data_IF_076950912721
#
_entry.id   IF_076950912721
#
_cell.length_a   1.000
_cell.length_b   1.000
_cell.length_c   1.000
_cell.angle_alpha   90.00
_cell.angle_beta   90.00
_cell.angle_gamma   90.00
#
_symmetry.space_group_name_H-M   'P 1'
#
loop_
_entity.id
_entity.type
_entity.pdbx_description
1 polymer ?
#
# COMPACT_ATOMS: atom_id res chain seq x y z
N UNK A 1 -16.23 -54.29 -44.35
CA UNK A 1 -16.21 -54.64 -45.82
C UNK A 1 -14.80 -53.29 -45.81
N UNK A 2 -13.99 -53.24 -45.64
CA UNK A 2 -13.32 -53.74 -46.74
C UNK A 2 -12.05 -52.45 -47.05
N UNK A 3 -10.94 -52.07 -47.27
CA UNK A 3 -9.84 -53.21 -47.50
C UNK A 3 -8.80 -52.34 -47.38
N UNK A 4 -7.58 -52.24 -46.51
CA UNK A 4 -6.41 -53.14 -47.14
C UNK A 4 -5.81 -52.34 -48.51
N UNK A 5 -4.97 -51.34 -48.42
CA UNK A 5 -3.69 -51.79 -49.62
C UNK A 5 -2.50 -50.65 -48.69
N UNK A 6 -1.49 -51.16 -48.38
CA UNK A 6 -0.45 -51.45 -49.13
C UNK A 6 0.18 -49.68 -49.73
N UNK A 7 1.33 -49.73 -49.26
CA UNK A 7 2.30 -48.86 -49.74
C UNK A 7 3.99 -48.54 -49.02
N UNK A 8 4.46 -49.88 -48.53
CA UNK A 8 5.50 -50.31 -48.23
C UNK A 8 6.37 -50.43 -49.41
N UNK A 9 6.93 -49.42 -49.54
CA UNK A 9 8.47 -49.28 -50.62
C UNK A 9 9.35 -47.87 -50.59
N UNK A 10 10.08 -47.58 -50.37
CA UNK A 10 11.38 -46.96 -50.73
C UNK A 10 11.92 -45.88 -49.52
N UNK A 11 12.34 -46.28 -48.37
CA UNK A 11 13.52 -45.65 -47.67
C UNK A 11 15.02 -45.92 -48.48
N UNK A 12 15.06 -44.84 -48.85
CA UNK A 12 16.87 -45.47 -49.31
C UNK A 12 17.76 -45.04 -47.48
N UNK A 13 18.41 -46.40 -47.20
CA UNK A 13 19.06 -46.53 -46.28
C UNK A 13 20.48 -45.26 -46.61
N UNK A 14 20.12 -44.38 -46.32
CA UNK A 14 21.63 -43.47 -46.26
C UNK A 14 21.66 -43.60 -44.61
N UNK A 15 22.75 -44.40 -44.63
CA UNK A 15 23.75 -44.65 -43.31
C UNK A 15 24.53 -42.79 -42.98
N UNK A 16 24.27 -42.11 -41.76
CA UNK A 16 24.94 -41.17 -41.77
C UNK A 16 26.57 -41.03 -41.67
N UNK A 17 27.33 -40.76 -42.13
CA UNK A 17 28.83 -41.35 -41.95
C UNK A 17 28.85 -40.65 -40.70
N UNK A 18 29.73 -41.02 -39.63
CA UNK A 18 30.11 -41.00 -38.25
C UNK A 18 30.93 -39.60 -38.77
N UNK A 19 30.63 -38.82 -38.45
CA UNK A 19 31.74 -37.29 -38.01
C UNK A 19 32.48 -37.55 -36.88
N UNK A 20 33.46 -37.50 -37.31
CA UNK A 20 34.68 -37.43 -35.79
C UNK A 20 33.81 -36.50 -35.22
N UNK A 21 33.90 -37.15 -33.60
CA UNK A 21 33.59 -35.78 -32.44
C UNK A 21 34.75 -34.84 -32.45
N UNK A 22 35.09 -33.97 -32.83
CA UNK A 22 35.78 -33.14 -32.63
C UNK A 22 35.54 -32.76 -30.68
N UNK A 23 36.00 -33.23 -30.22
CA UNK A 23 36.48 -33.40 -28.61
C UNK A 23 37.14 -31.74 -28.59
N UNK A 24 35.84 -30.71 -28.71
CA UNK A 24 36.29 -29.40 -28.41
C UNK A 24 36.28 -29.21 -27.20
N UNK A 25 37.95 -28.99 -26.70
CA UNK A 25 38.68 -29.16 -25.62
C UNK A 25 38.38 -27.80 -24.71
N UNK A 26 37.54 -27.69 -23.87
CA UNK A 26 36.59 -26.28 -23.33
C UNK A 26 38.21 -26.37 -21.99
N UNK A 27 38.62 -25.25 -22.84
CA UNK A 27 39.47 -24.44 -22.64
C UNK A 27 38.63 -23.78 -20.86
N UNK A 28 39.12 -24.52 -19.63
CA UNK A 28 39.09 -24.33 -18.17
C UNK A 28 39.63 -22.73 -18.00
N UNK A 29 38.75 -21.57 -18.56
CA UNK A 29 39.39 -20.70 -17.71
C UNK A 29 39.57 -20.60 -16.43
N UNK A 30 40.39 -20.61 -16.02
CA UNK A 30 41.12 -20.60 -14.52
C UNK A 30 39.87 -19.66 -13.93
N UNK A 31 39.24 -19.73 -12.85
CA UNK A 31 37.94 -19.05 -11.99
C UNK A 31 39.45 -18.63 -11.17
N UNK A 32 39.96 -17.37 -11.13
CA UNK A 32 40.69 -16.39 -9.98
C UNK A 32 39.92 -16.44 -8.82
N UNK A 33 40.14 -17.01 -8.03
CA UNK A 33 38.98 -17.20 -6.94
C UNK A 33 39.67 -15.66 -6.12
N UNK A 34 38.56 -15.08 -5.49
CA UNK A 34 38.95 -14.29 -4.93
C UNK A 34 39.72 -14.18 -3.27
N UNK A 35 40.36 -13.10 -3.68
CA UNK A 35 41.42 -12.94 -2.51
C UNK A 35 40.41 -12.81 -0.99
N UNK A 36 41.44 -12.96 0.65
CA UNK A 36 40.71 -12.48 1.83
C UNK A 36 41.13 -11.22 1.44
N UNK A 37 42.10 -10.37 1.02
CA UNK A 37 42.28 -9.42 1.54
C UNK A 37 40.85 -8.00 0.71
N UNK A 38 40.65 -8.87 -0.81
CA UNK A 38 40.24 -8.35 -1.52
C UNK A 38 38.14 -8.01 -1.06
N UNK A 39 37.77 -9.38 -0.41
CA UNK A 39 37.21 -9.78 0.59
C UNK A 39 36.88 -8.54 1.60
N UNK A 40 38.12 -7.93 2.67
CA UNK A 40 38.01 -7.37 3.35
C UNK A 40 37.86 -6.07 3.79
N UNK A 41 38.65 -5.60 2.34
CA UNK A 41 38.40 -4.22 1.58
C UNK A 41 36.83 -3.77 1.02
N UNK A 42 36.29 -4.77 0.55
CA UNK A 42 34.93 -4.66 -0.28
C UNK A 42 33.99 -4.51 1.23
N UNK A 43 34.39 -5.27 2.49
CA UNK A 43 33.36 -5.24 3.62
C UNK A 43 33.55 -3.99 4.38
N UNK A 44 34.71 -3.30 4.27
CA UNK A 44 35.19 -2.34 4.86
C UNK A 44 34.56 -0.79 4.17
N UNK A 45 34.62 -0.97 2.63
CA UNK A 45 33.63 0.02 1.87
C UNK A 45 32.77 -0.27 2.38
N UNK A 46 31.69 -1.27 2.30
CA UNK A 46 30.60 -1.13 2.58
C UNK A 46 29.89 -1.01 3.95
N UNK A 47 30.45 -0.84 4.93
CA UNK A 47 30.44 -0.56 6.63
C UNK A 47 30.06 1.15 6.38
N UNK A 48 30.94 1.69 5.55
CA UNK A 48 31.32 3.29 5.45
C UNK A 48 30.34 3.86 4.83
N UNK A 49 29.96 3.00 3.75
CA UNK A 49 28.14 3.33 3.03
C UNK A 49 27.39 3.47 3.88
N UNK A 50 26.97 2.37 4.32
CA UNK A 50 26.19 2.28 5.41
C UNK A 50 25.94 3.16 6.70
N UNK A 51 27.06 4.02 6.90
CA UNK A 51 26.71 4.68 8.28
C UNK A 51 26.43 5.99 8.03
N UNK A 52 26.24 6.01 6.22
CA UNK A 52 25.78 7.75 6.19
C UNK A 52 24.69 7.17 5.54
N UNK A 53 23.86 5.86 4.96
CA UNK A 53 22.95 5.58 3.92
C UNK A 53 21.35 5.40 5.14
N UNK A 54 22.04 4.77 6.06
CA UNK A 54 20.78 4.31 6.96
C UNK A 54 19.93 5.25 7.78
N UNK A 55 20.48 6.65 7.83
CA UNK A 55 20.06 7.75 8.88
C UNK A 55 18.96 8.62 7.72
N UNK A 56 19.25 8.65 7.04
CA UNK A 56 18.67 9.11 5.42
C UNK A 56 17.69 8.78 5.10
N UNK A 57 17.67 7.22 4.65
CA UNK A 57 16.67 6.31 4.93
C UNK A 57 15.33 6.58 5.52
N UNK A 58 15.59 6.44 6.95
CA UNK A 58 14.23 6.67 7.85
C UNK A 58 13.94 7.86 8.38
N UNK A 59 14.71 9.11 7.98
CA UNK A 59 13.87 10.29 7.65
C UNK A 59 12.88 10.18 6.05
N UNK A 60 13.47 9.60 5.38
CA UNK A 60 12.44 9.43 4.03
C UNK A 60 11.48 9.05 4.23
N UNK A 61 11.23 7.61 4.83
CA UNK A 61 10.24 6.83 5.23
C UNK A 61 9.46 7.23 6.19
N UNK A 62 9.79 8.41 7.17
CA UNK A 62 8.97 9.09 8.23
C UNK A 62 8.26 10.15 6.92
N UNK A 63 8.94 10.83 6.32
CA UNK A 63 8.07 12.05 5.70
C UNK A 63 7.05 11.29 4.52
N UNK A 64 7.43 10.27 4.03
CA UNK A 64 6.59 9.35 3.26
C UNK A 64 5.32 8.71 3.81
N UNK A 65 5.79 8.18 4.68
CA UNK A 65 4.59 7.87 6.03
C UNK A 65 3.25 9.21 6.34
N UNK A 66 4.28 10.46 6.67
CA UNK A 66 3.25 11.35 7.23
C UNK A 66 2.71 11.99 5.82
N UNK A 67 3.38 12.27 4.51
CA UNK A 67 2.57 12.34 3.49
C UNK A 67 1.32 11.61 3.34
N UNK A 68 1.53 10.14 3.01
CA UNK A 68 0.50 9.09 3.33
C UNK A 68 -0.59 9.39 3.95
N UNK A 69 -0.19 9.54 5.12
CA UNK A 69 -1.43 9.99 6.13
C UNK A 69 -2.24 11.48 5.78
N UNK A 70 -1.66 12.58 5.68
CA UNK A 70 -2.24 13.26 4.84
C UNK A 70 -2.94 13.38 4.21
N UNK A 71 -2.60 12.60 3.08
CA UNK A 71 -3.76 12.41 1.78
C UNK A 71 -4.86 11.34 2.38
N UNK A 72 -4.83 10.30 3.45
CA UNK A 72 -5.47 9.50 3.34
C UNK A 72 -6.63 10.55 4.50
N UNK A 73 -6.26 11.66 5.07
CA UNK A 73 -7.15 12.42 5.71
C UNK A 73 -7.91 12.90 4.82
N UNK A 74 -7.56 13.18 3.34
CA UNK A 74 -8.09 14.24 2.43
C UNK A 74 -9.29 13.36 2.01
N UNK A 75 -9.12 11.63 1.73
CA UNK A 75 -9.11 10.37 1.28
C UNK A 75 -10.88 10.56 2.05
N UNK A 76 -10.66 10.35 3.12
CA UNK A 76 -11.97 10.27 4.32
C UNK A 76 -12.45 11.44 4.45
N UNK A 77 -12.07 12.77 4.16
CA UNK A 77 -13.35 13.84 4.39
C UNK A 77 -13.68 13.74 2.80
N UNK A 78 -13.50 13.09 2.04
CA UNK A 78 -14.00 13.15 0.54
C UNK A 78 -15.32 12.12 0.55
N UNK A 79 -14.90 11.11 1.30
CA UNK A 79 -15.79 10.10 1.41
C UNK A 79 -16.78 10.34 2.47
N UNK A 80 -16.58 10.98 3.14
CA UNK A 80 -17.77 11.62 4.51
C UNK A 80 -18.31 12.71 3.44
N UNK A 81 -18.08 13.88 2.50
CA UNK A 81 -19.08 14.56 2.34
C UNK A 81 -19.68 13.80 1.27
N UNK A 82 -19.49 12.13 0.28
CA UNK A 82 -19.75 11.59 -0.33
C UNK A 82 -21.03 11.07 0.03
N UNK A 83 -20.94 10.77 1.59
CA UNK A 83 -21.65 10.11 2.38
C UNK A 83 -22.91 11.25 2.67
N UNK A 84 -22.18 12.23 3.38
CA UNK A 84 -23.72 13.25 3.26
C UNK A 84 -24.29 13.43 2.11
N UNK A 85 -24.31 13.57 1.09
CA UNK A 85 -24.74 13.79 -0.24
C UNK A 85 -25.22 12.86 -0.44
N UNK A 86 -25.34 11.74 -0.43
CA UNK A 86 -26.16 9.70 -0.56
C UNK A 86 -26.99 9.70 0.34
N UNK A 87 -27.08 10.38 1.94
CA UNK A 87 -27.44 10.03 3.02
C UNK A 87 -27.33 11.38 3.94
N UNK A 88 -28.53 12.41 3.02
CA UNK A 88 -29.09 13.81 3.90
C UNK A 88 -29.59 13.57 5.23
N UNK A 89 -29.96 12.79 5.33
CA UNK A 89 -30.84 12.73 6.88
C UNK A 89 -30.39 12.02 7.76
N UNK A 90 -29.34 11.52 7.81
CA UNK A 90 -28.24 10.70 8.27
C UNK A 90 -26.86 11.70 8.58
N UNK A 91 -26.60 12.72 7.91
CA UNK A 91 -25.66 13.86 7.94
C UNK A 91 -24.57 12.82 7.62
N UNK A 92 -23.40 13.40 8.47
CA UNK A 92 -21.82 12.33 8.16
C UNK A 92 -21.34 11.33 9.11
N UNK A 93 -20.96 10.10 8.20
CA UNK A 93 -21.02 8.86 8.85
C UNK A 93 -20.09 8.27 10.20
N UNK A 94 -19.72 9.56 10.42
CA UNK A 94 -18.51 9.33 11.54
C UNK A 94 -17.93 7.41 12.22
N UNK A 95 -18.06 7.16 10.95
CA UNK A 95 -17.81 5.50 11.15
C UNK A 95 -17.59 4.85 10.06
N UNK A 96 -15.76 4.66 10.43
CA UNK A 96 -15.67 3.49 9.17
C UNK A 96 -15.85 2.51 8.71
N UNK A 97 -17.19 1.66 9.38
CA UNK A 97 -17.67 0.70 8.85
C UNK A 97 -19.10 0.87 8.15
N UNK A 98 -19.94 2.36 8.20
CA UNK A 98 -20.74 3.33 7.58
C UNK A 98 -20.18 3.60 6.48
N UNK A 99 -19.04 4.25 6.32
CA UNK A 99 -17.99 4.62 5.07
C UNK A 99 -18.13 3.40 4.18
N UNK A 100 -17.73 2.01 5.17
CA UNK A 100 -17.01 1.23 3.96
C UNK A 100 -18.49 0.32 3.71
N UNK A 101 -18.07 -1.40 3.65
CA UNK A 101 -18.81 -2.52 3.02
C UNK A 101 -17.92 -3.08 1.70
N UNK A 102 -18.77 -4.49 1.71
CA UNK A 102 -17.95 -4.83 0.42
C UNK A 102 -18.05 -4.16 -1.07
N UNK A 103 -17.64 -3.63 -1.65
CA UNK A 103 -17.80 -3.33 -3.56
C UNK A 103 -18.38 -4.15 -3.72
N UNK A 104 -19.76 -4.01 -4.19
CA UNK A 104 -20.82 -4.86 -5.26
C UNK A 104 -21.57 -6.29 -4.74
N UNK A 105 -20.97 -6.14 -3.54
CA UNK A 105 -21.94 -6.99 -2.61
C UNK A 105 -22.89 -6.49 -1.68
N UNK A 106 -24.35 -6.51 -2.17
CA UNK A 106 -25.49 -6.30 -2.39
C UNK A 106 -26.00 -4.40 -2.81
N UNK A 107 -26.96 -4.23 -2.17
CA UNK A 107 -27.45 -2.61 -2.16
C UNK A 107 -26.49 -1.42 -1.08
N UNK A 108 -25.96 -0.39 -1.54
CA UNK A 108 -25.61 0.43 -0.58
C UNK A 108 -26.41 0.88 0.81
N UNK A 109 -26.18 0.89 1.54
CA UNK A 109 -27.30 1.48 3.00
C UNK A 109 -26.37 2.45 3.80
N UNK A 110 -27.27 2.72 4.63
CA UNK A 110 -26.40 4.17 5.14
C UNK A 110 -25.49 3.75 6.62
N UNK A 111 -25.99 2.37 6.59
CA UNK A 111 -24.88 1.43 7.83
C UNK A 111 -23.93 0.83 7.07
N UNK A 112 -23.21 0.57 5.93
CA UNK A 112 -22.47 0.28 4.63
C UNK A 112 -22.57 0.66 3.47
N UNK A 113 -22.07 1.85 2.93
CA UNK A 113 -22.44 2.89 2.08
C UNK A 113 -21.43 2.72 1.15
N UNK A 114 -20.58 1.80 1.13
CA UNK A 114 -19.29 1.19 0.17
C UNK A 114 -18.82 2.48 -0.66
N UNK A 115 -18.40 3.90 0.11
CA UNK A 115 -18.02 4.52 -0.42
C UNK A 115 -15.87 4.31 -0.49
N UNK A 116 -16.09 4.19 0.69
CA UNK A 116 -14.41 3.33 1.27
C UNK A 116 -13.73 2.14 1.19
N UNK A 117 -12.49 2.28 0.11
CA UNK A 117 -12.39 0.80 0.30
C UNK A 117 -11.99 -0.22 1.71
N UNK A 118 -12.00 -1.62 1.12
CA UNK A 118 -11.68 -2.57 2.32
C UNK A 118 -10.49 -2.68 3.12
N UNK A 119 -9.36 -2.19 2.60
CA UNK A 119 -8.06 -2.08 3.39
C UNK A 119 -8.28 -0.88 4.27
N UNK A 120 -8.97 0.01 4.26
CA UNK A 120 -9.16 1.22 5.07
C UNK A 120 -9.86 1.00 6.07
N UNK A 121 -11.33 -0.09 6.17
CA UNK A 121 -12.03 -0.59 6.85
C UNK A 121 -11.29 -1.23 8.41
N UNK A 122 -10.37 -1.14 8.77
CA UNK A 122 -9.48 -1.43 10.31
C UNK A 122 -8.78 0.00 11.09
N UNK A 123 -9.04 1.22 9.83
CA UNK A 123 -8.71 2.55 10.25
C UNK A 123 -7.04 2.63 10.26
N UNK A 124 -5.92 1.58 10.14
CA UNK A 124 -4.93 1.34 9.90
C UNK A 124 -4.22 1.06 8.48
N UNK A 125 -3.47 2.44 8.38
CA UNK A 125 -2.44 2.88 7.23
C UNK A 125 -1.32 3.29 7.62
N UNK A 126 -0.35 2.92 6.76
CA UNK A 126 1.18 3.92 6.41
C UNK A 126 1.99 3.96 8.00
N UNK A 127 1.63 3.21 8.64
CA UNK A 127 2.30 3.46 10.88
C UNK A 127 1.54 4.53 11.17
N UNK A 128 0.21 4.30 10.47
CA UNK A 128 -0.99 5.67 11.73
C UNK A 128 -1.90 4.71 11.57
N UNK A 129 -2.80 5.17 12.64
CA UNK A 129 -3.90 4.43 13.26
C UNK A 129 -5.19 5.82 13.22
N UNK A 130 -6.19 5.62 12.57
CA UNK A 130 -6.98 7.00 12.24
C UNK A 130 -8.51 6.55 13.13
N UNK A 131 -8.81 7.71 13.80
CA UNK A 131 -10.30 7.25 14.15
C UNK A 131 -10.80 8.66 14.02
N UNK A 132 -12.08 8.44 14.49
CA UNK A 132 -13.38 9.55 13.93
C UNK A 132 -13.83 9.98 15.86
N UNK A 133 -13.49 11.18 15.82
CA UNK A 133 -14.14 11.73 17.17
C UNK A 133 -14.89 13.43 16.83
N UNK A 134 -15.19 13.28 18.20
CA UNK A 134 -15.82 14.83 18.28
C UNK A 134 -16.93 14.46 17.26
N UNK A 135 -17.66 13.67 17.04
CA UNK A 135 -19.21 13.49 16.22
C UNK A 135 -20.03 14.27 17.44
N UNK A 136 -20.29 15.41 16.54
CA UNK A 136 -22.26 15.67 17.36
C UNK A 136 -23.04 15.71 16.55
N UNK A 137 -24.07 14.99 17.38
CA UNK A 137 -25.18 14.96 16.87
C UNK A 137 -26.38 16.28 17.18
N UNK A 138 -27.18 16.29 15.78
CA UNK A 138 -27.91 17.31 15.79
C UNK A 138 -29.22 16.33 16.00
N UNK A 139 -30.51 17.18 16.30
CA UNK A 139 -32.01 16.72 16.09
C UNK A 139 -32.34 17.78 15.08
N UNK A 140 -32.38 17.10 13.81
CA UNK A 140 -32.96 17.69 12.64
C UNK A 140 -34.57 17.07 12.28
N UNK A 141 -36.11 17.96 12.17
CA UNK A 141 -37.31 16.74 12.38
C UNK A 141 -37.38 15.59 13.02
N UNK A 142 -37.45 15.69 14.06
CA UNK A 142 -37.19 14.23 14.97
C UNK A 142 -36.00 12.96 14.36
N UNK A 143 -35.51 13.42 13.79
CA UNK A 143 -34.12 12.71 13.41
C UNK A 143 -32.70 12.96 13.97
N UNK A 144 -31.75 12.09 14.09
CA UNK A 144 -31.08 12.59 14.61
C UNK A 144 -29.94 12.27 13.29
N UNK A 145 -28.43 13.24 13.35
CA UNK A 145 -28.36 13.15 12.55
C UNK A 145 -26.38 13.78 12.81
N UNK A 146 -25.62 13.19 12.10
CA UNK A 146 -24.04 13.72 12.83
C UNK A 146 -23.85 15.29 12.01
N UNK A 147 -24.04 16.29 12.53
CA UNK A 147 -23.67 17.87 11.91
C UNK A 147 -22.01 18.09 12.11
N UNK A 148 -21.04 16.84 12.72
CA UNK A 148 -19.80 17.10 12.37
C UNK A 148 -19.01 16.56 13.01
N UNK A 149 -17.69 16.35 12.76
CA UNK A 149 -16.49 15.19 12.58
C UNK A 149 -15.06 15.99 13.32
N UNK A 150 -14.75 14.81 13.47
CA UNK A 150 -13.31 14.98 13.91
C UNK A 150 -12.59 13.61 13.11
N UNK A 151 -11.44 13.73 12.63
CA UNK A 151 -10.67 12.71 11.94
C UNK A 151 -9.19 12.95 12.75
N UNK A 152 -8.69 11.95 13.34
CA UNK A 152 -7.40 11.90 13.91
C UNK A 152 -6.31 10.87 13.26
N UNK A 153 -5.32 11.05 12.65
CA UNK A 153 -4.34 10.33 12.56
C UNK A 153 -2.87 10.27 13.35
N UNK A 154 -2.96 8.90 14.27
CA UNK A 154 -1.94 9.29 15.32
C UNK A 154 -0.64 7.79 14.88
N UNK A 155 0.36 8.26 15.01
CA UNK A 155 1.48 7.64 14.56
C UNK A 155 1.80 6.19 15.60
N UNK A 156 1.85 4.95 14.96
CA UNK A 156 2.34 4.13 15.51
C UNK A 156 3.62 3.77 16.13
N UNK A 157 4.70 4.79 15.84
CA UNK A 157 6.28 5.09 16.05
C UNK A 157 5.94 6.35 16.44
N UNK A 158 6.56 6.37 17.81
CA UNK A 158 7.35 8.09 18.42
C UNK A 158 8.34 8.41 17.73
N UNK A 159 8.22 10.35 17.86
CA UNK A 159 8.90 11.38 16.94
C UNK A 159 7.88 11.21 15.63
N UNK A 160 7.28 10.86 15.03
CA UNK A 160 6.01 11.45 14.23
C UNK A 160 4.75 12.22 14.48
N UNK A 161 4.72 12.89 13.39
CA UNK A 161 3.64 13.66 13.82
C UNK A 161 2.38 13.00 13.72
N UNK A 162 1.69 13.56 14.55
CA UNK A 162 0.00 13.43 14.04
C UNK A 162 -1.15 14.46 13.08
N UNK A 163 -1.92 13.79 13.17
CA UNK A 163 -2.74 14.99 11.80
C UNK A 163 -4.01 14.64 12.65
N UNK A 164 -4.93 15.36 12.41
CA UNK A 164 -6.51 15.66 12.65
C UNK A 164 -6.58 16.64 11.38
N UNK A 165 -8.35 16.31 10.68
CA UNK A 165 -9.21 16.90 10.08
C UNK A 165 -10.82 17.24 10.44
N UNK A 166 -11.06 18.04 10.29
CA UNK A 166 -12.43 18.74 10.45
C UNK A 166 -13.95 18.44 9.19
N UNK A 167 -14.71 18.58 9.78
CA UNK A 167 -15.43 18.54 7.91
C UNK A 167 -15.18 19.63 7.48
N UNK A 168 -14.65 20.81 7.88
CA UNK A 168 -14.27 21.92 6.80
C UNK A 168 -12.94 21.19 6.07
N UNK A 169 -12.89 20.21 6.40
CA UNK A 169 -11.54 19.59 5.58
C UNK A 169 -9.53 20.50 5.65
N UNK A 170 -9.88 20.95 6.66
CA UNK A 170 -8.72 21.84 7.55
C UNK A 170 -7.90 20.79 8.08
N UNK A 171 -6.66 20.43 7.55
CA UNK A 171 -5.76 19.76 7.83
C UNK A 171 -4.69 20.24 9.15
N UNK A 172 -4.60 19.95 10.51
CA UNK A 172 -3.84 20.52 11.72
C UNK A 172 -2.93 19.64 11.89
N UNK A 173 -2.01 19.73 12.71
CA UNK A 173 -0.66 18.85 12.99
C UNK A 173 -0.62 19.04 14.16
N UNK A 174 -0.22 17.39 15.07
CA UNK A 174 0.80 18.22 16.23
C UNK A 174 2.09 17.43 16.40
N UNK A 175 3.17 18.52 16.59
CA UNK A 175 4.41 18.01 16.46
C UNK A 175 4.39 16.84 17.55
N UNK A 176 3.70 16.56 18.63
CA UNK A 176 4.21 15.35 19.48
C UNK A 176 3.75 13.95 18.76
N UNK A 177 3.12 14.03 18.18
CA UNK A 177 2.30 12.89 17.40
C UNK A 177 1.15 12.08 18.36
N UNK A 178 0.52 13.15 18.93
CA UNK A 178 -0.98 12.80 19.54
C UNK A 178 -1.89 13.42 18.88
N UNK A 179 -3.34 13.31 18.98
CA UNK A 179 -4.10 13.86 18.70
C UNK A 179 -4.95 15.46 19.61
N UNK A 180 -3.83 15.92 19.53
CA UNK A 180 -3.93 17.54 20.11
C UNK A 180 -3.12 18.19 18.96
N UNK A 181 -3.90 18.29 17.75
CA UNK A 181 -3.68 19.36 16.48
C UNK A 181 -3.93 20.56 16.49
N UNK A 182 -3.09 21.27 17.37
CA UNK A 182 -3.38 22.86 16.78
C UNK A 182 -2.35 23.78 15.99
N UNK A 183 -1.82 23.01 15.86
CA UNK A 183 -1.36 23.88 14.32
C UNK A 183 -1.26 23.47 12.67
N UNK A 184 -1.71 24.58 11.86
CA UNK A 184 -2.41 24.61 10.71
C UNK A 184 -1.39 23.91 9.75
N UNK A 185 -1.21 22.93 9.07
CA UNK A 185 -0.59 22.38 8.22
C UNK A 185 -0.88 23.34 6.86
N UNK A 186 0.17 24.02 6.36
CA UNK A 186 0.13 25.08 5.59
C UNK A 186 0.77 24.34 4.12
#
# INVERSE_FOLDING_TARGET
MGGLCFLWLLIPESYPQRMPMKIVESQRKKESGFTLTELLVVMAVILVIMTIGLPALQQNTKRANETSAISLLRDLNYYEAAYNAAYPTHGFSCSFRALGGTPGVGTPTAEAAQLMPEDLSTGKKSGYTFSFSDCKKTTINDRDQYSSYQITAVPDKAGYRGFCSDEGGHIRFDPKGGSNCTELLR
#
